data_IF_847930670535
#
_entry.id   IF_847930670535
#
_cell.length_a   1.000
_cell.length_b   1.000
_cell.length_c   1.000
_cell.angle_alpha   90.00
_cell.angle_beta   90.00
_cell.angle_gamma   90.00
#
_symmetry.space_group_name_H-M   'P 1'
#
loop_
_entity.id
_entity.type
_entity.pdbx_description
1 polymer ?
#
# COMPACT_ATOMS: atom_id res chain seq x y z
N UNK A 1 5.54 -6.75 -0.08
CA UNK A 1 5.54 -5.68 -0.27
C UNK A 1 6.11 -4.64 0.76
N UNK A 2 6.85 -3.48 0.77
CA UNK A 2 7.40 -3.05 1.92
C UNK A 2 7.63 -1.27 1.84
N UNK A 3 6.27 -1.19 1.15
CA UNK A 3 6.05 0.43 0.98
C UNK A 3 6.93 1.74 0.30
N UNK A 4 8.21 0.53 -0.51
CA UNK A 4 9.30 1.60 -0.77
C UNK A 4 9.46 1.61 -2.32
N UNK A 5 8.99 3.01 -2.71
CA UNK A 5 9.58 3.26 -4.63
C UNK A 5 10.59 2.97 -5.10
N UNK A 6 11.20 2.79 -3.68
CA UNK A 6 13.01 2.76 -4.36
C UNK A 6 13.26 1.39 -4.73
N UNK A 7 12.54 0.17 -3.79
CA UNK A 7 12.84 -1.07 -4.67
C UNK A 7 11.46 -1.59 -5.26
N UNK A 8 12.07 -2.42 -6.25
CA UNK A 8 10.92 -3.23 -7.43
C UNK A 8 11.18 -3.99 -7.44
N UNK A 9 10.49 -4.98 -8.43
CA UNK A 9 10.35 -6.53 -9.01
C UNK A 9 10.60 -5.71 -10.50
N UNK A 10 11.08 -6.75 -10.82
CA UNK A 10 11.57 -6.82 -12.20
C UNK A 10 11.51 -8.02 -13.31
N UNK A 11 10.68 -7.90 -14.29
CA UNK A 11 10.58 -9.11 -15.03
C UNK A 11 12.34 -9.37 -15.75
N UNK A 12 12.06 -10.60 -16.37
CA UNK A 12 13.32 -11.33 -17.20
C UNK A 12 13.76 -10.16 -18.37
N UNK A 13 12.85 -9.55 -18.67
CA UNK A 13 12.25 -8.62 -20.49
C UNK A 13 11.36 -7.58 -19.94
N UNK A 14 11.45 -7.23 -20.93
CA UNK A 14 10.29 -6.11 -21.43
C UNK A 14 9.55 -6.66 -22.38
N UNK A 15 9.15 -7.95 -23.05
CA UNK A 15 8.24 -8.41 -23.83
C UNK A 15 6.90 -8.37 -23.74
N UNK A 16 6.23 -8.29 -24.55
CA UNK A 16 4.40 -8.19 -24.00
C UNK A 16 4.64 -9.87 -23.90
N UNK A 17 3.90 -10.26 -22.67
CA UNK A 17 3.32 -11.58 -22.19
C UNK A 17 4.24 -12.43 -21.16
N UNK A 18 5.57 -11.10 -19.92
CA UNK A 18 6.01 -10.78 -18.91
C UNK A 18 4.84 -10.34 -18.00
N UNK A 19 4.71 -11.19 -16.96
CA UNK A 19 3.84 -10.92 -15.90
C UNK A 19 4.35 -11.08 -14.62
N UNK A 20 3.15 -10.31 -13.64
CA UNK A 20 3.51 -10.71 -11.88
C UNK A 20 2.57 -11.10 -11.22
N UNK A 21 2.26 -12.54 -10.75
CA UNK A 21 1.11 -12.87 -9.72
C UNK A 21 1.61 -12.64 -8.32
N UNK A 22 0.35 -12.36 -7.62
CA UNK A 22 0.34 -12.44 -6.20
C UNK A 22 -0.69 -13.27 -5.63
N UNK A 23 0.05 -13.90 -4.65
CA UNK A 23 -1.21 -14.42 -3.90
C UNK A 23 -1.76 -13.71 -2.69
N UNK A 24 -3.20 -13.35 -2.35
CA UNK A 24 -3.73 -13.22 -1.38
C UNK A 24 -3.92 -14.07 0.08
N UNK A 25 -3.45 -15.16 -0.09
CA UNK A 25 -3.38 -16.41 0.98
C UNK A 25 -4.85 -16.94 1.00
N UNK A 26 -5.78 -16.22 0.78
CA UNK A 26 -7.14 -17.07 0.41
C UNK A 26 -7.99 -16.07 -0.15
N UNK A 27 -9.32 -16.46 -0.75
CA UNK A 27 -10.32 -15.89 -1.47
C UNK A 27 -10.75 -14.33 -0.42
N UNK A 28 -10.91 -13.47 -1.21
CA UNK A 28 -11.22 -12.20 -0.51
C UNK A 28 -12.24 -11.21 -1.69
N UNK A 29 -12.68 -10.07 -1.30
CA UNK A 29 -13.36 -9.62 -2.50
C UNK A 29 -12.48 -8.61 -2.84
N UNK A 30 -11.84 -8.14 -4.08
CA UNK A 30 -11.36 -7.39 -4.52
C UNK A 30 -11.73 -6.24 -4.98
N UNK A 31 -12.07 -4.30 -4.25
CA UNK A 31 -12.66 -3.82 -4.39
C UNK A 31 -11.55 -2.65 -5.63
N UNK A 32 -10.43 -2.39 -5.62
CA UNK A 32 -9.65 -1.74 -6.04
C UNK A 32 -8.27 -2.51 -6.23
N UNK A 33 -7.12 -2.49 -7.20
CA UNK A 33 -5.60 -2.51 -7.58
C UNK A 33 -5.33 -1.07 -7.77
N UNK A 34 -4.26 -0.71 -6.97
CA UNK A 34 -2.96 0.35 -7.34
C UNK A 34 -1.82 -0.97 -7.72
N UNK A 35 -1.42 -0.16 -9.32
CA UNK A 35 -0.28 -0.48 -9.65
C UNK A 35 0.57 0.88 -9.80
N UNK A 36 1.96 0.31 -9.35
CA UNK A 36 3.20 1.47 -9.47
C UNK A 36 4.30 0.84 -10.32
N UNK A 37 4.39 1.12 -11.12
CA UNK A 37 5.60 0.67 -12.23
C UNK A 37 6.56 1.52 -12.33
N UNK A 38 7.29 1.19 -12.26
CA UNK A 38 8.92 1.67 -11.87
C UNK A 38 10.01 1.09 -13.37
N UNK A 39 10.35 2.46 -13.62
CA UNK A 39 10.91 2.83 -15.01
C UNK A 39 12.29 2.09 -15.26
N UNK A 40 12.52 1.00 -14.69
CA UNK A 40 13.70 0.17 -15.11
C UNK A 40 14.70 0.34 -16.48
N UNK A 41 15.99 0.50 -17.07
CA UNK A 41 16.85 0.54 -17.78
C UNK A 41 16.11 0.94 -18.99
N UNK A 42 15.19 1.94 -18.44
CA UNK A 42 14.65 3.04 -19.59
C UNK A 42 15.82 4.84 -19.48
N UNK A 43 16.68 4.23 -18.56
CA UNK A 43 17.21 6.04 -18.88
C UNK A 43 18.43 5.42 -19.44
N UNK A 44 18.81 4.65 -20.58
CA UNK A 44 19.60 4.27 -21.18
C UNK A 44 19.16 4.60 -22.73
N UNK A 45 17.69 4.27 -22.95
CA UNK A 45 17.18 4.91 -23.96
C UNK A 45 16.71 6.67 -24.20
N UNK A 46 17.19 7.04 -24.69
CA UNK A 46 16.69 9.06 -24.94
C UNK A 46 15.11 8.79 -24.93
N UNK A 47 14.61 9.00 -23.73
CA UNK A 47 13.07 9.71 -23.38
C UNK A 47 12.56 11.12 -24.05
N UNK A 48 12.46 10.51 -25.61
CA UNK A 48 11.64 12.11 -26.07
C UNK A 48 10.52 12.06 -25.29
N UNK A 49 9.63 11.27 -25.11
CA UNK A 49 8.32 11.08 -24.44
C UNK A 49 8.04 10.09 -23.36
N UNK A 50 7.07 10.50 -22.55
CA UNK A 50 6.92 9.84 -21.49
C UNK A 50 6.30 7.96 -22.14
N UNK A 51 6.86 7.21 -21.12
CA UNK A 51 6.51 5.94 -21.53
C UNK A 51 4.95 5.70 -21.24
N UNK A 52 4.39 4.94 -22.24
CA UNK A 52 2.88 4.51 -22.37
C UNK A 52 3.08 3.16 -21.63
N UNK A 53 2.40 2.33 -20.99
CA UNK A 53 2.64 1.08 -20.13
C UNK A 53 1.00 0.53 -20.53
N UNK A 54 1.35 -0.46 -21.47
CA UNK A 54 -0.28 -1.28 -21.81
C UNK A 54 -0.11 -2.62 -20.99
N UNK A 55 -0.85 -3.03 -19.95
CA UNK A 55 -0.99 -3.95 -19.74
C UNK A 55 -2.34 -4.29 -19.16
N UNK A 56 -2.73 -5.26 -18.38
CA UNK A 56 -4.02 -6.28 -18.32
C UNK A 56 -3.79 -6.82 -16.65
N UNK A 57 -5.27 -6.56 -15.93
CA UNK A 57 -5.24 -7.15 -14.75
C UNK A 57 -6.11 -8.10 -14.84
N UNK A 58 -5.82 -9.02 -14.03
CA UNK A 58 -6.69 -10.52 -13.67
C UNK A 58 -6.95 -11.26 -12.30
N UNK A 59 -7.84 -11.43 -12.34
CA UNK A 59 -8.40 -12.48 -10.84
C UNK A 59 -8.52 -13.95 -10.84
N UNK A 60 -8.32 -14.52 -10.15
CA UNK A 60 -8.52 -15.66 -10.03
C UNK A 60 -8.63 -16.19 -8.97
N UNK A 61 -9.61 -17.11 -8.27
CA UNK A 61 -10.02 -17.97 -7.26
C UNK A 61 -8.80 -18.70 -6.86
N UNK A 62 -8.58 -20.02 -8.28
CA UNK A 62 -7.53 -20.86 -7.90
C UNK A 62 -6.36 -20.98 -8.89
N UNK A 63 -5.89 -20.14 -9.63
CA UNK A 63 -4.67 -19.86 -10.23
C UNK A 63 -4.54 -20.21 -11.68
N UNK A 64 -6.23 -21.12 -12.22
CA UNK A 64 -5.86 -21.81 -13.38
C UNK A 64 -7.06 -20.96 -14.30
N UNK A 65 -8.16 -20.49 -13.97
CA UNK A 65 -8.80 -19.71 -14.35
C UNK A 65 -8.78 -18.22 -14.52
N UNK A 66 -8.63 -17.93 -15.08
CA UNK A 66 -8.63 -15.90 -15.08
C UNK A 66 -9.69 -15.21 -15.69
N UNK A 67 -10.05 -14.58 -14.59
CA UNK A 67 -10.80 -13.28 -15.82
C UNK A 67 -10.20 -11.81 -15.44
N UNK A 68 -10.64 -10.95 -16.39
CA UNK A 68 -9.85 -9.74 -16.94
C UNK A 68 -10.95 -9.15 -15.69
N UNK A 69 -10.23 -8.10 -14.97
CA UNK A 69 -10.54 -6.99 -14.18
C UNK A 69 -10.18 -5.91 -14.43
N UNK A 70 -8.96 -5.46 -15.58
CA UNK A 70 -8.37 -4.05 -15.86
C UNK A 70 -7.94 -4.46 -17.03
N UNK A 71 -8.44 -3.56 -18.23
CA UNK A 71 -7.53 -3.29 -19.61
C UNK A 71 -7.03 -2.12 -19.99
N UNK A 72 -5.90 -2.12 -20.14
CA UNK A 72 -5.09 -0.60 -20.58
C UNK A 72 -4.06 -1.37 -21.87
N UNK A 73 -4.76 -2.26 -22.74
CA UNK A 73 -4.52 -2.57 -24.03
C UNK A 73 -4.21 -1.48 -24.74
N UNK A 74 -5.34 -0.37 -24.59
CA UNK A 74 -5.17 1.02 -25.35
C UNK A 74 -5.21 1.90 -24.86
N UNK A 75 -4.41 1.67 -23.67
CA UNK A 75 -3.58 3.34 -22.76
C UNK A 75 -2.95 4.28 -23.71
N UNK A 76 -2.76 5.38 -23.53
CA UNK A 76 -2.41 5.78 -24.65
C UNK A 76 -1.73 7.41 -23.47
N UNK A 77 -2.24 7.44 -21.83
CA UNK A 77 -1.55 8.38 -21.27
C UNK A 77 -0.61 7.64 -20.47
N UNK A 78 0.69 8.64 -19.90
CA UNK A 78 1.20 8.42 -18.74
C UNK A 78 0.25 7.66 -17.87
N UNK A 79 0.48 6.98 -16.76
CA UNK A 79 -0.37 6.05 -16.10
C UNK A 79 0.29 5.07 -15.13
N UNK A 80 1.55 5.63 -14.51
CA UNK A 80 2.56 5.07 -13.88
C UNK A 80 2.22 4.45 -12.57
N UNK A 81 1.38 5.66 -12.10
CA UNK A 81 0.65 5.81 -10.61
C UNK A 81 -0.88 5.22 -10.44
N UNK A 82 -1.46 4.08 -10.99
CA UNK A 82 -2.83 4.08 -11.18
C UNK A 82 -3.58 3.29 -10.50
N UNK A 83 -4.72 4.04 -10.25
CA UNK A 83 -5.65 3.28 -8.78
C UNK A 83 -7.09 3.07 -9.92
N UNK A 84 -6.88 1.56 -9.84
CA UNK A 84 -8.16 1.26 -11.05
C UNK A 84 -8.87 0.60 -9.70
N UNK A 85 -10.23 1.21 -9.51
CA UNK A 85 -11.23 0.89 -8.55
C UNK A 85 -12.93 -0.01 -9.52
N UNK A 86 -12.74 -1.31 -9.11
CA UNK A 86 -13.61 -2.31 -10.17
C UNK A 86 -14.88 -1.25 -9.66
N UNK A 87 -15.87 -1.07 -10.53
CA UNK A 87 -17.11 -1.35 -10.45
C UNK A 87 -18.51 -1.84 -9.96
N UNK A 88 -17.69 -3.42 -9.55
CA UNK A 88 -17.84 -4.28 -8.64
C UNK A 88 -17.31 -4.79 -8.02
N UNK A 89 -17.29 -5.38 -7.04
CA UNK A 89 -16.01 -6.12 -6.39
C UNK A 89 -16.20 -7.62 -7.15
N UNK A 90 -15.14 -8.16 -6.57
CA UNK A 90 -14.84 -9.44 -6.93
C UNK A 90 -13.95 -10.61 -6.69
N UNK A 91 -14.62 -11.74 -6.38
CA UNK A 91 -13.98 -12.75 -5.76
C UNK A 91 -12.41 -13.44 -6.21
N UNK A 92 -11.24 -13.18 -5.41
CA UNK A 92 -10.37 -13.56 -6.00
C UNK A 92 -9.51 -13.93 -4.56
N UNK A 93 -8.65 -15.14 -4.94
CA UNK A 93 -7.47 -14.67 -4.72
C UNK A 93 -6.21 -14.74 -4.78
N UNK A 94 -5.87 -14.73 -6.62
CA UNK A 94 -4.61 -14.37 -6.85
C UNK A 94 -5.72 -13.25 -7.97
N UNK A 95 -4.22 -11.82 -8.14
CA UNK A 95 -4.29 -11.09 -9.01
C UNK A 95 -2.77 -11.32 -9.67
N UNK A 96 -3.21 -10.70 -10.75
CA UNK A 96 -1.87 -11.05 -12.14
C UNK A 96 -2.28 -9.59 -12.85
N UNK A 97 -1.04 -8.88 -13.21
CA UNK A 97 -0.65 -7.99 -14.23
C UNK A 97 0.11 -8.67 -15.28
N UNK A 98 -0.20 -8.48 -16.30
CA UNK A 98 0.43 -8.84 -17.74
C UNK A 98 0.67 -7.63 -18.52
N UNK A 99 1.88 -7.47 -18.82
CA UNK A 99 2.65 -6.72 -20.00
C UNK A 99 1.76 -7.24 -21.14
N UNK A 100 1.57 -6.33 -22.05
CA UNK A 100 1.14 -6.36 -23.21
C UNK A 100 1.79 -5.51 -24.13
N UNK A 101 2.73 -4.95 -24.14
CA UNK A 101 3.51 -4.16 -25.28
C UNK A 101 5.08 -4.62 -24.77
N UNK A 102 5.95 -4.63 -26.15
CA UNK A 102 7.31 -4.71 -25.61
C UNK A 102 7.66 -3.73 -25.64
N UNK A 103 8.85 -3.35 -24.21
CA UNK A 103 9.19 -2.21 -23.65
C UNK A 103 10.38 -2.12 -24.37
N UNK A 104 10.64 -1.45 -25.89
CA UNK A 104 11.96 -1.17 -26.32
C UNK A 104 13.09 -0.76 -25.15
N UNK A 105 13.64 -2.36 -24.96
CA UNK A 105 14.99 -1.77 -23.92
C UNK A 105 14.86 -1.89 -22.97
N UNK A 106 13.70 -1.51 -21.84
CA UNK A 106 13.12 -1.54 -20.58
C UNK A 106 12.83 -3.02 -20.08
N UNK A 107 12.63 -2.86 -19.09
CA UNK A 107 11.98 -4.10 -18.21
C UNK A 107 10.53 -3.55 -17.91
N UNK A 108 9.92 -5.20 -17.74
CA UNK A 108 8.29 -4.73 -17.56
C UNK A 108 8.88 -4.86 -15.87
N UNK A 109 8.68 -3.43 -14.90
CA UNK A 109 8.76 -3.22 -13.63
C UNK A 109 8.11 -2.71 -12.75
N UNK A 110 7.97 -3.16 -11.25
CA UNK A 110 6.58 -2.86 -10.62
C UNK A 110 7.38 -2.64 -9.14
N UNK A 111 7.46 -0.92 -8.58
CA UNK A 111 7.60 -0.67 -7.14
C UNK A 111 6.41 -1.03 -6.34
N UNK A 112 5.14 -1.29 -7.09
CA UNK A 112 4.50 -1.78 -5.97
C UNK A 112 2.80 -2.55 -6.65
N UNK A 113 2.78 -3.42 -5.85
CA UNK A 113 1.00 -4.10 -6.78
C UNK A 113 0.07 -4.24 -5.36
N UNK A 114 -0.66 -3.20 -5.42
CA UNK A 114 -1.58 -3.17 -4.04
C UNK A 114 -3.05 -3.39 -4.50
N UNK A 115 -3.60 -4.49 -3.27
CA UNK A 115 -4.93 -4.49 -3.66
C UNK A 115 -6.00 -4.59 -2.43
N UNK A 116 -7.19 -4.07 -2.76
CA UNK A 116 -7.60 -3.23 -1.96
C UNK A 116 -9.11 -3.97 -1.99
N UNK A 117 -9.46 -4.32 -0.66
CA UNK A 117 -10.84 -5.22 -0.86
C UNK A 117 -11.13 -5.36 0.65
N UNK A 118 -11.87 -6.07 1.08
CA UNK A 118 -12.90 -6.89 2.24
C UNK A 118 -12.61 -8.30 2.20
N UNK A 119 -12.62 -8.45 3.50
CA UNK A 119 -12.55 -10.07 3.87
C UNK A 119 -13.42 -10.46 4.73
N UNK A 120 -13.61 -11.49 5.23
CA UNK A 120 -15.31 -12.25 6.02
C UNK A 120 -14.90 -12.30 7.29
N UNK A 121 -13.29 -12.33 7.87
CA UNK A 121 -12.68 -12.70 8.90
C UNK A 121 -12.84 -11.32 10.25
N UNK A 122 -12.31 -11.86 11.09
CA UNK A 122 -12.36 -10.82 11.97
C UNK A 122 -11.50 -9.59 11.81
N UNK A 123 -11.92 -8.69 12.59
CA UNK A 123 -11.04 -7.18 12.36
C UNK A 123 -9.71 -7.47 13.70
N UNK A 124 -8.24 -6.86 13.16
CA UNK A 124 -7.78 -7.22 14.32
C UNK A 124 -8.10 -6.85 15.92
N UNK A 125 -7.31 -7.17 16.78
CA UNK A 125 -7.57 -7.30 18.19
C UNK A 125 -7.18 -5.53 18.39
N UNK A 126 -7.20 -4.84 19.41
CA UNK A 126 -6.40 -3.67 19.90
C UNK A 126 -4.75 -3.77 20.48
N UNK A 127 -4.19 -3.10 19.57
CA UNK A 127 -3.01 -2.80 20.30
C UNK A 127 -2.75 -3.10 21.52
N UNK A 128 -1.34 -3.25 22.25
CA UNK A 128 -1.62 -3.04 23.63
C UNK A 128 0.26 -2.70 23.59
N UNK A 129 0.11 -1.58 25.01
CA UNK A 129 1.91 -1.12 24.82
C UNK A 129 2.47 -0.20 23.78
N UNK A 130 1.04 0.55 23.70
CA UNK A 130 1.75 1.92 22.32
C UNK A 130 2.15 3.12 23.49
N UNK A 131 3.16 3.30 22.95
CA UNK A 131 4.18 4.60 23.56
C UNK A 131 4.59 5.66 22.24
N UNK A 132 4.43 6.39 23.15
CA UNK A 132 5.00 7.90 21.90
C UNK A 132 6.38 8.63 22.57
N UNK A 133 7.10 9.11 22.36
CA UNK A 133 8.38 9.63 22.76
C UNK A 133 8.82 10.72 22.04
N UNK A 134 9.02 11.75 22.33
CA UNK A 134 9.49 13.19 21.19
C UNK A 134 10.53 12.74 21.67
N UNK A 135 11.52 13.49 20.55
CA UNK A 135 13.21 13.22 20.39
C UNK A 135 13.54 14.39 21.29
N UNK A 136 14.32 14.38 21.92
CA UNK A 136 14.94 14.80 22.88
C UNK A 136 15.71 16.01 22.13
N UNK A 137 16.75 15.86 21.30
CA UNK A 137 17.45 16.49 20.33
C UNK A 137 16.90 17.36 19.69
N UNK A 138 15.54 16.86 19.46
CA UNK A 138 14.77 17.66 18.07
C UNK A 138 13.00 17.30 18.57
N UNK A 139 12.66 18.11 19.76
CA UNK A 139 11.64 17.85 20.18
C UNK A 139 10.12 18.04 18.82
N UNK A 140 10.55 18.38 17.66
CA UNK A 140 9.44 18.03 16.43
C UNK A 140 9.52 16.88 15.53
N UNK A 141 10.22 15.85 16.53
CA UNK A 141 10.02 14.65 15.71
C UNK A 141 9.33 13.64 17.50
N UNK A 142 9.05 12.40 16.61
CA UNK A 142 8.57 11.23 18.02
C UNK A 142 8.67 9.91 17.52
N UNK A 143 9.09 9.54 18.03
CA UNK A 143 8.86 7.85 18.03
C UNK A 143 7.89 7.18 18.71
N UNK A 144 7.09 5.80 17.66
CA UNK A 144 5.92 5.09 18.68
C UNK A 144 6.22 3.99 18.15
N UNK A 145 6.21 2.85 19.49
CA UNK A 145 6.28 1.57 19.58
C UNK A 145 4.75 1.45 20.46
N UNK A 146 4.45 0.15 19.63
CA UNK A 146 3.59 -1.00 20.05
C UNK A 146 3.70 -2.20 20.29
N UNK A 147 2.82 -3.39 20.37
CA UNK A 147 2.69 -4.67 20.73
C UNK A 147 2.04 -4.91 19.72
N UNK A 148 1.83 -5.82 18.64
CA UNK A 148 1.19 -6.10 17.34
C UNK A 148 0.25 -7.35 17.54
N UNK A 149 -1.24 -7.11 17.62
CA UNK A 149 -2.15 -8.73 18.03
C UNK A 149 -2.76 -9.07 16.78
N UNK A 150 -2.34 -10.06 16.52
CA UNK A 150 -3.13 -11.28 15.40
C UNK A 150 -2.41 -10.53 14.05
N UNK A 151 -3.36 -11.07 12.99
CA UNK A 151 -3.69 -10.46 11.92
C UNK A 151 -3.56 -9.35 11.81
N UNK A 152 -2.65 -8.36 11.59
CA UNK A 152 -2.99 -7.01 11.12
C UNK A 152 -2.17 -6.77 10.31
N UNK A 153 -2.81 -5.88 8.99
CA UNK A 153 -2.07 -5.60 7.62
C UNK A 153 -1.41 -3.84 8.45
N UNK A 154 -2.02 -3.42 8.82
CA UNK A 154 -0.96 -1.81 9.44
C UNK A 154 -2.37 -0.94 10.33
N UNK A 155 -1.64 0.20 10.59
CA UNK A 155 -2.05 1.08 11.99
C UNK A 155 -2.36 2.10 11.08
N UNK A 156 -2.89 3.08 11.90
CA UNK A 156 -3.60 4.10 11.70
C UNK A 156 -3.19 5.05 13.25
N UNK A 157 -1.96 5.97 13.07
CA UNK A 157 -1.65 6.74 13.96
C UNK A 157 -2.69 8.25 13.94
N UNK A 158 -3.39 8.54 14.91
CA UNK A 158 -3.69 9.84 14.85
C UNK A 158 -3.19 10.97 15.96
N UNK A 159 -3.38 12.11 15.72
CA UNK A 159 -2.57 13.22 16.59
C UNK A 159 -3.45 14.60 16.60
N UNK A 160 -3.86 15.30 17.67
CA UNK A 160 -3.73 16.78 17.80
C UNK A 160 -3.48 17.32 18.89
N UNK A 161 -3.72 18.66 18.87
CA UNK A 161 -3.39 19.25 20.48
C UNK A 161 -4.26 18.93 21.70
N UNK A 162 -5.97 18.48 21.22
CA UNK A 162 -6.72 18.09 21.97
C UNK A 162 -6.66 16.68 22.19
N UNK A 163 -7.44 16.25 23.30
CA UNK A 163 -7.81 14.83 24.08
C UNK A 163 -8.84 14.09 23.10
N UNK A 164 -9.97 15.54 22.56
CA UNK A 164 -11.00 14.80 22.56
C UNK A 164 -10.64 14.83 20.46
N UNK A 165 -9.97 15.47 20.27
CA UNK A 165 -10.08 16.25 18.80
C UNK A 165 -8.57 15.58 18.26
N UNK A 166 -8.45 14.78 17.02
CA UNK A 166 -7.21 14.42 16.49
C UNK A 166 -7.00 14.43 15.38
N UNK A 167 -6.83 15.18 14.35
CA UNK A 167 -7.13 15.70 13.01
C UNK A 167 -6.02 15.11 11.60
N UNK A 168 -5.36 14.89 12.64
CA UNK A 168 -4.09 14.12 11.77
C UNK A 168 -3.99 13.06 11.52
N UNK A 169 -3.47 12.39 10.54
CA UNK A 169 -3.44 10.87 10.52
C UNK A 169 -2.30 10.83 9.71
N UNK A 170 -1.75 9.49 10.04
CA UNK A 170 -0.50 8.60 9.21
C UNK A 170 -1.07 7.35 9.42
N UNK A 171 -0.93 6.19 8.32
CA UNK A 171 -0.83 5.15 8.07
C UNK A 171 0.37 4.59 8.01
N UNK A 172 0.73 3.55 9.01
CA UNK A 172 1.91 3.06 9.66
C UNK A 172 2.09 1.15 9.44
N UNK A 173 3.25 0.75 9.24
CA UNK A 173 3.20 -0.72 8.98
C UNK A 173 4.13 -1.32 9.94
N UNK A 174 4.71 -2.30 10.48
CA UNK A 174 5.08 -2.77 11.45
C UNK A 174 4.79 -2.53 12.73
N UNK A 175 5.44 -2.55 13.80
CA UNK A 175 5.14 -1.89 15.28
C UNK A 175 6.00 -1.32 16.03
N UNK A 176 6.63 -0.63 14.99
CA UNK A 176 7.25 1.28 15.12
C UNK A 176 7.24 2.08 14.35
N UNK A 177 7.54 3.02 13.94
CA UNK A 177 7.24 4.41 13.52
C UNK A 177 8.00 5.52 14.18
N UNK A 178 8.49 5.92 13.62
CA UNK A 178 9.38 7.87 13.38
C UNK A 178 8.25 8.49 12.69
N UNK A 179 7.94 9.69 13.49
CA UNK A 179 7.35 10.83 12.43
C UNK A 179 7.72 12.17 12.91
N UNK A 180 7.79 13.10 11.89
CA UNK A 180 7.94 14.48 12.32
C UNK A 180 6.75 15.74 12.33
N UNK A 181 7.28 16.83 11.90
CA UNK A 181 6.20 17.90 11.60
C UNK A 181 5.56 18.60 13.28
N UNK A 182 5.96 17.87 14.06
CA UNK A 182 5.48 17.95 15.46
C UNK A 182 5.52 19.40 16.06
N UNK A 183 5.23 20.54 16.57
CA UNK A 183 5.47 22.20 17.20
C UNK A 183 5.74 21.23 18.76
N UNK A 184 7.39 22.34 18.54
CA UNK A 184 7.96 22.46 19.73
C UNK A 184 7.38 22.23 21.27
N UNK A 185 6.70 22.90 21.34
CA UNK A 185 6.18 23.59 22.82
C UNK A 185 4.51 23.37 22.86
N UNK A 186 4.23 22.34 22.05
CA UNK A 186 3.28 22.39 22.11
C UNK A 186 3.35 20.47 22.53
N UNK A 187 1.80 20.00 23.78
CA UNK A 187 1.09 18.97 24.26
C UNK A 187 0.56 18.32 22.74
N UNK A 188 0.83 16.92 22.58
CA UNK A 188 0.04 16.34 21.36
C UNK A 188 -0.76 15.12 22.14
N UNK A 189 -1.54 14.91 21.65
CA UNK A 189 -2.80 13.65 22.19
C UNK A 189 -2.78 12.63 21.18
N UNK A 190 -2.61 11.14 21.10
CA UNK A 190 -1.76 9.95 20.23
C UNK A 190 -2.83 9.16 20.28
N UNK A 191 -3.60 8.67 18.94
CA UNK A 191 -3.97 7.50 19.79
C UNK A 191 -3.55 6.18 18.23
N UNK A 192 -3.68 5.23 18.57
CA UNK A 192 -3.50 4.35 18.01
C UNK A 192 -4.86 3.29 16.74
N UNK A 193 -5.27 2.48 15.69
CA UNK A 193 -5.90 2.29 15.75
C UNK A 193 -5.67 0.82 14.64
N UNK A 194 -5.41 -0.58 14.91
CA UNK A 194 -4.92 -1.44 13.65
C UNK A 194 -5.81 -1.82 12.62
N UNK A 195 -5.56 -1.99 11.65
CA UNK A 195 -6.88 -2.59 10.83
C UNK A 195 -6.24 -3.55 9.78
N UNK A 196 -6.94 -4.35 9.02
CA UNK A 196 -6.83 -5.37 7.93
C UNK A 196 -8.01 -5.87 7.21
N UNK A 197 -8.00 -6.46 6.01
CA UNK A 197 -9.08 -6.67 5.09
C UNK A 197 -10.36 -6.71 5.81
N UNK A 198 -10.49 -7.21 7.11
CA UNK A 198 -11.94 -7.39 7.36
C UNK A 198 -12.31 -6.16 8.24
N UNK A 199 -11.39 -5.11 8.44
CA UNK A 199 -11.73 -4.21 9.40
C UNK A 199 -10.84 -3.30 10.14
N UNK A 200 -11.56 -2.43 10.57
CA UNK A 200 -10.65 -1.64 12.10
C UNK A 200 -10.80 -2.19 13.39
N UNK A 201 -10.07 -2.55 13.87
CA UNK A 201 -9.77 -2.86 15.33
C UNK A 201 -9.80 -2.11 16.93
N UNK A 202 -10.14 -1.75 17.30
CA UNK A 202 -10.46 -1.31 18.42
C UNK A 202 -9.52 0.27 18.95
N UNK A 203 -9.56 1.17 18.73
CA UNK A 203 -9.02 2.50 18.77
C UNK A 203 -8.03 2.23 20.64
N UNK A 204 -7.07 2.58 20.44
CA UNK A 204 -5.90 2.94 22.00
C UNK A 204 -6.67 3.88 23.02
N UNK A 205 -6.11 3.76 23.92
CA UNK A 205 -6.60 4.62 25.00
C UNK A 205 -5.84 5.99 24.28
N UNK A 206 -5.93 7.26 24.29
CA UNK A 206 -5.09 8.75 24.54
C UNK A 206 -3.97 8.44 25.15
N UNK A 207 -3.28 8.48 24.00
CA UNK A 207 -1.45 8.65 24.88
C UNK A 207 -1.54 10.42 24.93
N UNK A 208 -0.90 11.63 26.11
CA UNK A 208 -0.44 12.77 25.63
C UNK A 208 1.32 12.67 26.00
N UNK A 209 1.83 13.77 25.16
CA UNK A 209 3.21 13.98 25.36
C UNK A 209 3.68 15.40 25.23
N UNK A 210 4.22 15.82 25.60
CA UNK A 210 4.85 17.23 25.71
C UNK A 210 5.83 17.61 24.96
#
# INVERSE_FOLDING_TARGET
MDENIKTWWASQSGRSGEWLQIDLGRTMQVEAVQVNISDQDFETLRRDAAPVYRYVLESSCDGKNWQMIGDRRKNDRDAVHELLVLDRSVSARYIRIKNMEDLNGGVFSLSGLRVFGTGKGKAPSAVTGFKVVRNANDRRRASFRWNSQGETTGYVIRWGTSPKVQNNAVMVYGDEAEYGFFNRDSRYYFTIQPFNENGKGKISKVISVE
#
